data_IF_806928474918
#
_entry.id   IF_806928474918
#
_cell.length_a   1.000
_cell.length_b   1.000
_cell.length_c   1.000
_cell.angle_alpha   90.00
_cell.angle_beta   90.00
_cell.angle_gamma   90.00
#
_symmetry.space_group_name_H-M   'P 1'
#
loop_
_entity.id
_entity.type
_entity.pdbx_description
1 polymer ?
#
# COMPACT_ATOMS: atom_id res chain seq x y z
N UNK A 1 -22.46 0.69 7.77
CA UNK A 1 -21.02 0.91 7.04
C UNK A 1 -20.17 1.36 7.80
N UNK A 2 -19.16 0.68 8.56
CA UNK A 2 -18.13 1.60 9.10
C UNK A 2 -17.77 2.79 8.88
N UNK A 3 -17.57 3.04 7.82
CA UNK A 3 -17.17 4.34 6.97
C UNK A 3 -18.76 5.90 7.09
N UNK A 4 -19.66 5.82 7.11
CA UNK A 4 -20.56 5.67 7.43
C UNK A 4 -21.49 6.45 8.99
N UNK A 5 -20.44 5.99 9.92
CA UNK A 5 -20.83 5.83 11.29
C UNK A 5 -19.84 7.00 11.74
N UNK A 6 -19.87 8.32 12.38
CA UNK A 6 -18.80 8.93 12.78
C UNK A 6 -18.56 8.21 14.32
N UNK A 7 -19.23 7.30 15.14
CA UNK A 7 -19.06 7.18 16.64
C UNK A 7 -17.32 6.02 16.26
N UNK A 8 -17.89 5.47 15.16
CA UNK A 8 -16.71 4.27 14.70
C UNK A 8 -15.71 4.48 14.03
N UNK A 9 -15.31 5.91 13.94
CA UNK A 9 -13.93 6.57 13.73
C UNK A 9 -12.93 5.88 14.18
N UNK A 10 -12.23 5.30 15.02
CA UNK A 10 -11.19 4.63 15.62
C UNK A 10 -11.39 3.11 15.28
N UNK A 11 -12.35 3.04 14.83
CA UNK A 11 -12.42 1.36 14.22
C UNK A 11 -12.32 1.63 12.61
N UNK A 12 -12.52 2.85 12.01
CA UNK A 12 -12.25 3.07 10.76
C UNK A 12 -10.39 2.66 10.67
N UNK A 13 -10.57 3.67 11.65
CA UNK A 13 -8.75 3.99 11.31
C UNK A 13 -8.18 2.79 11.87
N UNK A 14 -8.36 1.97 12.26
CA UNK A 14 -7.30 0.94 12.32
C UNK A 14 -7.64 -0.56 11.20
N UNK A 15 -8.67 -0.33 10.70
CA UNK A 15 -9.08 -0.82 9.36
C UNK A 15 -8.16 -0.61 8.29
N UNK A 16 -8.16 1.08 8.02
CA UNK A 16 -7.49 1.77 6.86
C UNK A 16 -6.08 1.19 7.29
N UNK A 17 -5.62 1.76 8.38
CA UNK A 17 -4.03 1.36 9.07
C UNK A 17 -3.52 0.01 8.86
N UNK A 18 -4.58 -0.76 8.73
CA UNK A 18 -4.09 -2.24 8.63
C UNK A 18 -4.27 -2.93 7.28
N UNK A 19 -5.33 -1.95 6.24
CA UNK A 19 -4.96 -2.20 4.86
C UNK A 19 -3.41 -2.00 4.25
N UNK A 20 -3.32 -0.35 4.85
CA UNK A 20 -2.30 -0.05 4.18
C UNK A 20 -1.09 -0.39 4.50
N UNK A 21 -0.96 -1.21 5.62
CA UNK A 21 0.28 -1.54 6.43
C UNK A 21 0.23 -3.14 5.58
N UNK A 22 -0.37 -4.08 5.27
CA UNK A 22 -1.15 -5.17 4.51
C UNK A 22 -0.59 -4.70 2.67
N UNK A 23 -0.66 -3.94 2.39
CA UNK A 23 -0.25 -3.19 1.52
C UNK A 23 1.16 -3.12 1.43
N UNK A 24 1.62 -2.24 2.05
CA UNK A 24 3.33 -2.14 2.52
C UNK A 24 3.88 -3.51 1.80
N UNK A 25 3.60 -4.70 2.82
CA UNK A 25 4.25 -5.90 3.22
C UNK A 25 4.27 -6.59 1.39
N UNK A 26 3.11 -6.33 1.20
CA UNK A 26 2.43 -7.04 -0.15
C UNK A 26 3.47 -6.50 -1.55
N UNK A 27 3.66 -4.63 -1.39
CA UNK A 27 4.72 -4.40 -2.94
C UNK A 27 5.72 -4.83 -2.32
N UNK A 28 6.56 -4.98 -0.97
CA UNK A 28 7.60 -5.93 -0.75
C UNK A 28 7.97 -6.90 -1.73
N UNK A 29 6.98 -8.03 -0.64
CA UNK A 29 7.05 -9.39 -1.49
C UNK A 29 7.05 -9.44 -3.39
N UNK A 30 6.12 -8.90 -3.85
CA UNK A 30 6.23 -8.08 -4.79
C UNK A 30 7.11 -8.16 -5.93
N UNK A 31 7.88 -6.93 -5.29
CA UNK A 31 8.57 -6.01 -5.60
C UNK A 31 9.86 -6.72 -6.98
N UNK A 32 10.38 -8.09 -6.65
CA UNK A 32 11.38 -8.86 -7.52
C UNK A 32 10.27 -9.36 -8.91
N UNK A 33 9.08 -9.38 -8.86
CA UNK A 33 8.14 -9.93 -10.38
C UNK A 33 7.47 -9.04 -10.91
N UNK A 34 6.92 -7.86 -10.14
CA UNK A 34 6.33 -6.26 -10.47
C UNK A 34 7.07 -5.12 -9.96
N UNK A 35 8.03 -5.03 -10.21
CA UNK A 35 8.62 -4.51 -9.40
C UNK A 35 7.88 -2.25 -10.27
N UNK A 36 7.88 -2.03 -10.88
CA UNK A 36 7.32 -1.30 -11.81
C UNK A 36 5.57 -0.75 -11.12
N UNK A 37 5.26 -2.20 -10.77
CA UNK A 37 3.78 -1.36 -10.37
C UNK A 37 4.25 -1.58 -8.66
N UNK A 38 4.97 -2.35 -7.75
CA UNK A 38 4.68 -1.78 -6.49
C UNK A 38 5.50 -1.04 -6.20
N UNK A 39 7.06 -0.23 -6.96
CA UNK A 39 7.33 1.26 -6.75
C UNK A 39 6.08 2.00 -6.81
N UNK A 40 5.16 2.08 -7.94
CA UNK A 40 3.95 2.98 -7.87
C UNK A 40 3.30 2.96 -6.53
N UNK A 41 2.68 1.71 -6.09
CA UNK A 41 1.89 1.29 -4.83
C UNK A 41 3.15 2.01 -3.72
N UNK A 42 4.02 1.57 -3.57
CA UNK A 42 5.26 2.38 -2.52
C UNK A 42 5.14 3.83 -2.36
N UNK A 43 5.25 4.28 -3.58
CA UNK A 43 5.28 5.93 -3.44
C UNK A 43 3.96 6.50 -3.41
N UNK A 44 3.09 5.96 -3.71
CA UNK A 44 1.09 6.07 -3.85
C UNK A 44 0.58 5.62 -1.73
N UNK A 45 1.35 4.75 -1.07
CA UNK A 45 1.51 4.82 0.53
C UNK A 45 2.07 6.14 0.90
N UNK A 46 2.78 6.64 0.13
CA UNK A 46 3.68 7.72 0.83
C UNK A 46 5.06 6.81 1.93
N UNK A 47 5.22 5.52 1.62
CA UNK A 47 5.97 4.72 2.48
C UNK A 47 7.72 5.47 2.17
N UNK A 48 7.78 5.67 1.22
CA UNK A 48 9.37 5.82 0.60
C UNK A 48 9.35 7.43 1.36
N UNK A 49 8.90 8.36 1.90
CA UNK A 49 9.69 9.41 2.80
C UNK A 49 9.67 8.99 4.07
N UNK A 50 9.37 8.03 4.36
CA UNK A 50 9.59 7.08 5.71
C UNK A 50 10.00 6.49 6.07
N UNK A 51 10.80 5.17 4.73
CA UNK A 51 11.28 3.84 4.81
C UNK A 51 12.13 3.75 3.77
N UNK A 52 12.50 4.72 3.11
CA UNK A 52 13.05 5.05 2.09
C UNK A 52 12.48 4.04 0.70
N UNK A 53 13.70 3.61 0.01
CA UNK A 53 13.29 2.89 -1.23
C UNK A 53 12.88 1.82 -1.17
N UNK A 54 11.81 1.37 -1.65
CA UNK A 54 11.83 -0.27 -1.69
C UNK A 54 12.47 -1.06 -2.04
N UNK A 55 13.59 -0.78 -2.53
CA UNK A 55 14.72 -1.89 -3.31
C UNK A 55 15.96 -1.72 -1.56
N UNK A 56 15.37 -0.96 -1.16
CA UNK A 56 16.29 -1.39 0.20
C UNK A 56 15.51 -2.16 1.31
N UNK A 57 14.63 -2.45 0.91
CA UNK A 57 13.49 -3.20 2.08
C UNK A 57 14.24 -4.60 1.64
N UNK A 58 13.81 -5.34 3.36
CA UNK A 58 14.32 -6.95 3.62
C UNK A 58 13.37 -8.00 3.33
N UNK A 59 12.78 -8.59 3.10
CA UNK A 59 11.81 -9.63 2.55
C UNK A 59 11.56 -9.58 3.87
N UNK A 60 12.55 -10.37 4.80
CA UNK A 60 12.78 -10.90 6.02
C UNK A 60 12.03 -10.40 7.17
N UNK A 61 12.17 -8.73 6.90
CA UNK A 61 11.70 -7.73 7.71
C UNK A 61 10.43 -7.71 7.34
N UNK A 62 9.41 -7.90 6.67
CA UNK A 62 8.59 -7.37 6.12
C UNK A 62 7.26 -8.04 6.95
N UNK A 63 7.47 -9.08 8.17
CA UNK A 63 6.60 -9.22 8.87
C UNK A 63 6.45 -8.69 10.02
N UNK A 64 7.51 -7.32 10.15
CA UNK A 64 7.71 -6.39 11.32
C UNK A 64 5.96 -5.59 11.22
N UNK A 65 5.31 -5.56 11.88
CA UNK A 65 4.39 -4.64 11.64
C UNK A 65 4.65 -3.49 11.98
N UNK A 66 3.70 -2.25 11.98
CA UNK A 66 3.47 -0.70 12.30
C UNK A 66 4.95 0.16 11.68
N UNK A 67 5.22 -0.34 10.55
CA UNK A 67 6.67 0.74 9.91
C UNK A 67 5.73 1.97 9.04
N UNK A 68 5.04 1.80 8.79
CA UNK A 68 4.43 3.19 8.05
C UNK A 68 3.74 3.94 9.20
N UNK A 69 4.51 5.11 9.09
CA UNK A 69 4.27 6.14 10.26
C UNK A 69 2.71 6.89 10.16
N UNK A 70 2.33 6.61 11.49
CA UNK A 70 0.47 7.22 11.40
C UNK A 70 0.86 8.57 11.08
N UNK A 71 -0.30 8.87 10.26
CA UNK A 71 -0.75 10.56 9.59
C UNK A 71 0.43 10.53 8.18
N UNK A 72 0.47 9.73 7.69
CA UNK A 72 1.70 9.38 6.17
C UNK A 72 0.44 9.67 5.31
N UNK A 73 0.70 10.38 4.12
CA UNK A 73 0.10 11.20 2.97
C UNK A 73 -0.09 10.41 2.18
N UNK A 74 -1.67 9.25 1.89
CA UNK A 74 -1.94 8.52 0.86
C UNK A 74 -1.91 9.06 -0.33
N UNK A 75 -1.04 9.25 -1.44
CA UNK A 75 -1.28 9.85 -2.98
C UNK A 75 -2.06 9.08 -3.63
N UNK A 76 -3.23 9.87 -4.32
CA UNK A 76 -4.03 9.18 -5.00
C UNK A 76 -3.46 8.92 -6.87
N UNK A 77 -2.75 7.80 -7.38
CA UNK A 77 -1.94 7.98 -7.70
C UNK A 77 -2.83 7.11 -9.76
N UNK A 78 -2.15 7.11 -10.48
CA UNK A 78 -2.73 6.13 -11.77
C UNK A 78 -2.91 4.93 -11.63
N UNK A 79 -3.86 4.21 -11.83
CA UNK A 79 -4.48 3.03 -12.05
C UNK A 79 -3.27 2.00 -12.09
N UNK A 80 -2.84 1.36 -11.51
CA UNK A 80 -1.74 0.15 -11.23
C UNK A 80 -1.98 -0.63 -12.16
N UNK A 81 -3.15 -1.55 -12.58
CA UNK A 81 -3.32 -2.34 -13.59
C UNK A 81 -4.76 -1.89 -14.62
N UNK A 82 -4.17 -1.37 -15.54
CA UNK A 82 -5.45 -0.73 -16.25
C UNK A 82 -6.22 -2.65 -16.71
N UNK A 83 -7.27 -2.61 -17.04
CA UNK A 83 -7.76 -4.01 -17.98
C UNK A 83 -7.35 -3.49 -19.39
N UNK A 84 -7.33 -4.76 -19.05
CA UNK A 84 -6.96 -5.56 -21.02
C UNK A 84 -8.04 -4.88 -21.68
N UNK A 85 -7.91 -5.20 -22.79
CA UNK A 85 -8.74 -4.66 -23.74
C UNK A 85 -9.60 -6.11 -23.83
N UNK A 86 -10.37 -6.15 -24.62
CA UNK A 86 -11.44 -7.33 -24.90
C UNK A 86 -10.63 -7.82 -26.41
N UNK A 87 -10.49 -9.31 -26.46
CA UNK A 87 -9.78 -9.52 -27.47
C UNK A 87 -10.76 -9.92 -28.66
N UNK A 88 -10.69 -9.14 -29.70
CA UNK A 88 -11.10 -9.03 -30.37
C UNK A 88 -11.50 -10.75 -31.04
N UNK A 89 -12.86 -11.01 -31.44
CA UNK A 89 -13.15 -12.87 -31.48
C UNK A 89 -12.90 -12.67 -32.92
#
# INVERSE_FOLDING_TARGET
VVAKDESKKSELDAILYNTAESLRALAILLHPVMPLSTSKLWSYLGAESSLGPISSQKIADVAKWGQLKGGSKIIKGDILFPRLPDLES
#
